data_IF_018312295793
#
_entry.id   IF_018312295793
#
_cell.length_a   1.000
_cell.length_b   1.000
_cell.length_c   1.000
_cell.angle_alpha   90.00
_cell.angle_beta   90.00
_cell.angle_gamma   90.00
#
_symmetry.space_group_name_H-M   'P 1'
#
loop_
_entity.id
_entity.type
_entity.pdbx_description
1 polymer ?
#
# COMPACT_ATOMS: atom_id res chain seq x y z
N UNK A 1 -16.82 7.74 -10.09
CA UNK A 1 -16.29 8.58 -8.85
C UNK A 1 -14.83 9.30 -9.60
N UNK A 2 -14.62 10.45 -9.28
CA UNK A 2 -13.32 11.19 -9.75
C UNK A 2 -12.01 11.23 -9.28
N UNK A 3 -12.13 9.81 -8.40
CA UNK A 3 -11.19 8.89 -7.87
C UNK A 3 -10.60 7.59 -8.38
N UNK A 4 -11.10 7.38 -9.11
CA UNK A 4 -10.59 6.17 -9.80
C UNK A 4 -9.19 6.23 -10.66
N UNK A 5 -8.00 6.07 -9.66
CA UNK A 5 -6.96 5.52 -9.99
C UNK A 5 -6.68 4.62 -10.61
N UNK A 6 -6.09 4.61 -12.23
CA UNK A 6 -6.25 3.19 -12.90
C UNK A 6 -5.55 2.17 -12.30
N UNK A 7 -5.19 1.72 -11.17
CA UNK A 7 -4.00 1.03 -10.63
C UNK A 7 -5.25 -0.44 -10.78
N UNK A 8 -6.45 -0.07 -10.10
CA UNK A 8 -7.22 -1.56 -9.86
C UNK A 8 -8.16 -2.08 -10.87
N UNK A 9 -8.48 -1.05 -11.97
CA UNK A 9 -8.79 -1.35 -13.07
C UNK A 9 -7.98 -1.90 -14.03
N UNK A 10 -6.99 -1.55 -14.48
CA UNK A 10 -5.46 -2.17 -14.77
C UNK A 10 -5.24 -3.39 -14.49
N UNK A 11 -4.89 -3.11 -13.03
CA UNK A 11 -4.69 -4.77 -12.67
C UNK A 11 -5.76 -5.92 -13.03
N UNK A 12 -7.43 -5.44 -12.74
CA UNK A 12 -8.01 -6.52 -13.49
C UNK A 12 -8.40 -6.80 -15.07
N UNK A 13 -7.77 -6.05 -15.87
CA UNK A 13 -7.48 -5.66 -17.26
C UNK A 13 -6.08 -6.84 -17.52
N UNK A 14 -5.34 -6.87 -16.77
CA UNK A 14 -4.04 -7.46 -16.73
C UNK A 14 -4.40 -9.20 -16.42
N UNK A 15 -5.32 -9.13 -15.62
CA UNK A 15 -5.93 -10.70 -15.39
C UNK A 15 -6.52 -11.35 -16.01
N UNK A 16 -7.52 -9.97 -16.67
CA UNK A 16 -8.55 -10.56 -17.74
C UNK A 16 -7.27 -10.84 -18.86
N UNK A 17 -6.88 -10.35 -19.57
CA UNK A 17 -6.18 -10.55 -20.60
C UNK A 17 -5.20 -11.65 -20.37
N UNK A 18 -4.56 -12.22 -19.47
CA UNK A 18 -3.86 -13.59 -19.12
C UNK A 18 -4.62 -14.66 -19.25
N UNK A 19 -6.34 -14.92 -18.53
CA UNK A 19 -7.27 -15.85 -18.71
C UNK A 19 -7.53 -16.22 -19.86
N UNK A 20 -7.78 -14.77 -20.49
CA UNK A 20 -8.13 -14.72 -22.23
C UNK A 20 -7.32 -15.51 -22.79
N UNK A 21 -5.98 -15.17 -22.97
CA UNK A 21 -4.65 -15.86 -23.27
C UNK A 21 -4.77 -17.52 -23.16
N UNK A 22 -5.11 -17.79 -22.24
CA UNK A 22 -5.28 -18.82 -21.70
C UNK A 22 -6.10 -20.09 -22.53
N UNK A 23 -7.31 -19.39 -22.63
CA UNK A 23 -8.51 -19.52 -23.23
C UNK A 23 -8.41 -19.59 -25.35
N UNK A 24 -7.13 -19.10 -25.31
CA UNK A 24 -7.37 -18.37 -26.95
C UNK A 24 -7.84 -17.38 -27.04
N UNK A 25 -8.52 -16.49 -26.66
CA UNK A 25 -9.81 -15.57 -26.98
C UNK A 25 -9.23 -14.07 -27.30
N UNK A 26 -9.94 -13.43 -28.30
CA UNK A 26 -9.34 -12.19 -28.45
C UNK A 26 -7.80 -11.39 -28.65
N UNK A 27 -6.60 -12.54 -28.27
CA UNK A 27 -5.26 -12.12 -28.28
C UNK A 27 -4.62 -12.65 -29.60
N UNK A 28 -5.12 -11.91 -30.97
CA UNK A 28 -4.64 -11.89 -32.16
C UNK A 28 -3.55 -11.46 -32.05
N UNK A 29 -3.65 -10.13 -31.95
CA UNK A 29 -2.79 -8.76 -31.88
C UNK A 29 -1.40 -9.28 -31.02
N UNK A 30 -1.63 -9.78 -29.58
CA UNK A 30 -0.56 -9.94 -28.99
C UNK A 30 0.44 -10.97 -29.91
N UNK A 31 -0.61 -12.44 -30.53
CA UNK A 31 0.18 -13.69 -30.79
C UNK A 31 0.82 -13.26 -32.22
N UNK A 32 0.38 -12.43 -32.89
CA UNK A 32 1.40 -11.54 -33.60
C UNK A 32 2.54 -10.58 -33.64
N UNK A 33 2.58 -10.28 -32.31
CA UNK A 33 3.84 -9.46 -31.66
C UNK A 33 4.54 -10.08 -31.18
N UNK A 34 4.22 -11.46 -30.54
CA UNK A 34 5.29 -12.06 -29.20
C UNK A 34 5.06 -13.45 -29.76
N UNK A 35 6.23 -13.50 -29.58
CA UNK A 35 6.13 -15.58 -29.91
C UNK A 35 6.16 -16.54 -29.04
N UNK A 36 5.18 -17.25 -28.81
CA UNK A 36 4.68 -18.49 -27.81
C UNK A 36 4.91 -19.27 -27.96
N UNK A 37 5.76 -19.81 -28.99
CA UNK A 37 5.85 -21.18 -29.70
C UNK A 37 6.96 -21.84 -28.87
N UNK A 38 7.40 -21.00 -27.71
CA UNK A 38 8.78 -21.82 -26.62
C UNK A 38 7.62 -22.15 -25.22
N UNK A 39 6.05 -21.62 -25.36
CA UNK A 39 5.90 -21.52 -23.87
C UNK A 39 4.98 -22.43 -24.04
N UNK A 40 5.41 -23.59 -22.47
CA UNK A 40 4.86 -24.80 -22.29
C UNK A 40 2.93 -24.72 -21.79
N UNK A 41 3.30 -23.27 -21.29
CA UNK A 41 1.93 -22.85 -20.57
C UNK A 41 2.04 -21.40 -20.80
N UNK A 42 1.08 -20.54 -20.40
CA UNK A 42 0.84 -19.13 -20.23
C UNK A 42 0.98 -18.92 -18.16
N UNK A 43 2.71 -17.69 -18.74
CA UNK A 43 2.79 -17.81 -17.54
C UNK A 43 1.33 -17.06 -16.39
N UNK A 44 1.17 -16.97 -15.41
CA UNK A 44 0.72 -16.73 -14.25
C UNK A 44 1.50 -15.10 -14.15
N UNK A 45 0.58 -13.84 -13.66
CA UNK A 45 1.48 -12.60 -13.53
C UNK A 45 1.04 -12.30 -12.31
N UNK A 46 1.89 -11.35 -11.62
CA UNK A 46 1.55 -10.40 -10.37
C UNK A 46 1.08 -9.49 -10.11
N UNK A 47 0.06 -9.35 -9.46
CA UNK A 47 -0.59 -7.95 -8.85
C UNK A 47 -0.98 -7.79 -7.43
N UNK A 48 -0.89 -6.35 -6.92
CA UNK A 48 -0.84 -6.75 -5.58
C UNK A 48 -2.33 -6.71 -4.93
N UNK A 49 -2.46 -7.14 -3.86
CA UNK A 49 -3.84 -7.61 -3.13
C UNK A 49 -4.62 -8.99 -3.67
N UNK A 50 -6.05 -8.98 -3.45
CA UNK A 50 -6.56 -10.31 -3.89
C UNK A 50 -6.92 -10.00 -5.17
N UNK A 51 -7.17 -11.65 -5.63
CA UNK A 51 -7.95 -11.91 -6.94
C UNK A 51 -9.15 -10.85 -6.85
N UNK A 52 -9.94 -10.46 -5.87
CA UNK A 52 -11.15 -9.90 -5.57
C UNK A 52 -11.31 -8.75 -5.61
N UNK A 53 -10.08 -8.05 -4.96
CA UNK A 53 -9.91 -6.31 -5.27
C UNK A 53 -8.18 -6.47 -5.80
N UNK A 54 -7.45 -6.48 -6.65
CA UNK A 54 -6.29 -6.40 -7.05
C UNK A 54 -5.94 -4.79 -7.18
N UNK A 55 -4.65 -4.44 -7.51
CA UNK A 55 -4.23 -3.31 -7.87
C UNK A 55 -3.28 -3.56 -7.96
N UNK A 56 -2.36 -2.56 -9.17
CA UNK A 56 -0.91 -2.66 -9.48
C UNK A 56 -0.16 -1.08 -8.40
N UNK A 57 1.00 -1.50 -7.91
CA UNK A 57 2.02 -0.56 -7.65
C UNK A 57 2.22 0.29 -8.17
N UNK A 58 2.33 1.60 -7.74
CA UNK A 58 2.49 2.58 -8.57
C UNK A 58 3.81 2.94 -9.08
N UNK A 59 4.35 3.47 -10.18
CA UNK A 59 5.42 3.51 -10.94
C UNK A 59 6.59 2.42 -10.50
N UNK A 60 7.81 2.93 -10.18
CA UNK A 60 8.74 2.24 -9.58
C UNK A 60 8.93 2.38 -7.95
N UNK A 61 7.91 2.02 -7.31
CA UNK A 61 7.73 2.18 -5.81
C UNK A 61 8.06 0.38 -5.14
N UNK A 62 8.49 0.23 -4.56
CA UNK A 62 8.52 -0.75 -3.74
C UNK A 62 7.02 -1.68 -3.76
N UNK A 63 6.21 -2.67 -3.14
CA UNK A 63 5.00 -3.28 -3.31
C UNK A 63 5.08 -3.20 -1.52
N UNK A 64 3.38 -1.73 -1.48
CA UNK A 64 3.55 -1.14 0.16
C UNK A 64 2.79 -2.20 1.12
N UNK A 65 3.03 -3.53 0.62
CA UNK A 65 2.78 -4.56 1.44
C UNK A 65 4.33 -5.48 2.19
N UNK A 66 5.12 -4.67 1.63
CA UNK A 66 6.79 -5.38 2.24
C UNK A 66 6.97 -4.34 3.54
N UNK A 67 7.17 -5.16 4.30
CA UNK A 67 7.27 -5.11 5.97
C UNK A 67 8.83 -4.82 6.44
N UNK A 68 9.57 -5.35 5.37
CA UNK A 68 11.17 -5.02 5.49
C UNK A 68 11.61 -3.65 5.21
N UNK A 69 12.00 -2.87 6.05
CA UNK A 69 12.91 -1.56 5.99
C UNK A 69 14.40 -1.86 5.04
N UNK A 70 14.93 -2.73 5.15
CA UNK A 70 16.40 -2.83 4.42
C UNK A 70 15.52 -2.82 2.63
N UNK A 71 14.60 -3.41 2.18
CA UNK A 71 14.28 -4.13 0.85
C UNK A 71 13.40 -2.52 0.42
N UNK A 72 12.76 -1.79 1.17
CA UNK A 72 12.09 -1.22 0.98
C UNK A 72 13.05 0.48 0.71
N UNK A 73 13.78 0.11 1.75
CA UNK A 73 15.22 1.60 1.03
C UNK A 73 16.21 0.89 -0.31
N UNK A 74 16.28 -0.14 -0.03
CA UNK A 74 17.21 -0.78 -1.26
C UNK A 74 16.44 -1.12 -2.65
N UNK A 75 15.09 -0.57 -2.92
CA UNK A 75 14.35 -0.79 -3.85
C UNK A 75 14.31 1.31 -4.52
N UNK A 76 14.05 1.66 -3.41
CA UNK A 76 13.40 3.02 -3.64
C UNK A 76 15.05 3.82 -3.79
N UNK A 77 16.36 3.10 -3.28
CA UNK A 77 17.54 3.78 -3.64
C UNK A 77 17.94 3.75 -4.76
N UNK A 78 17.72 2.90 -5.49
CA UNK A 78 17.85 2.08 -6.84
C UNK A 78 16.77 3.23 -8.15
N UNK A 79 15.58 3.45 -7.24
CA UNK A 79 14.69 3.60 -8.43
C UNK A 79 14.51 5.15 -8.73
N UNK A 80 14.56 6.02 -7.18
CA UNK A 80 14.59 6.92 -7.42
C UNK A 80 14.89 8.01 -8.14
N UNK A 81 15.93 7.55 -9.04
CA UNK A 81 17.29 8.28 -9.20
C UNK A 81 16.36 8.50 -10.77
N UNK A 82 15.90 7.84 -11.12
CA UNK A 82 15.45 7.69 -12.92
C UNK A 82 13.89 7.86 -12.57
N UNK A 83 13.67 8.22 -11.12
CA UNK A 83 11.93 8.93 -11.33
C UNK A 83 12.14 10.10 -10.88
N UNK A 84 12.60 11.46 -12.17
CA UNK A 84 13.11 12.78 -12.35
C UNK A 84 11.51 13.28 -11.99
N UNK A 85 10.27 13.11 -12.41
CA UNK A 85 9.53 13.56 -12.02
C UNK A 85 8.60 13.56 -10.48
N UNK A 86 9.17 12.41 -9.94
CA UNK A 86 8.98 12.16 -8.42
C UNK A 86 8.75 11.13 -7.79
N UNK A 87 9.45 10.54 -7.36
CA UNK A 87 9.07 9.08 -6.45
C UNK A 87 9.62 9.08 -4.67
N UNK A 88 8.79 8.38 -4.35
CA UNK A 88 8.67 8.31 -2.83
C UNK A 88 8.46 7.28 -1.84
N UNK A 89 9.63 6.79 -0.92
CA UNK A 89 9.73 5.57 -0.53
C UNK A 89 8.71 6.34 0.71
N UNK A 90 8.09 5.43 1.18
CA UNK A 90 6.50 5.16 2.16
C UNK A 90 6.69 5.08 3.06
N UNK A 91 6.89 4.74 4.73
CA UNK A 91 6.84 3.74 5.92
C UNK A 91 5.80 4.33 5.93
N UNK A 92 5.12 3.01 6.53
CA UNK A 92 4.26 3.23 7.40
C UNK A 92 3.98 2.95 8.72
N UNK A 93 3.73 3.20 9.69
CA UNK A 93 3.05 3.06 11.18
C UNK A 93 1.97 2.94 11.90
N UNK A 94 2.28 1.70 12.25
CA UNK A 94 1.05 1.30 13.15
C UNK A 94 0.35 1.68 15.06
N UNK A 95 1.50 2.63 14.73
CA UNK A 95 1.55 3.12 15.91
C UNK A 95 2.32 4.63 16.72
N UNK A 96 2.34 5.06 17.28
CA UNK A 96 3.09 5.73 18.35
C UNK A 96 4.59 5.73 17.83
N UNK A 97 5.85 6.59 17.35
CA UNK A 97 7.23 5.80 17.64
C UNK A 97 7.61 6.98 17.99
N UNK A 98 8.57 7.38 18.63
CA UNK A 98 9.10 8.27 19.15
C UNK A 98 9.91 9.38 18.50
N UNK A 99 9.81 10.40 18.81
CA UNK A 99 10.69 11.37 18.13
C UNK A 99 12.28 11.18 17.71
N UNK A 100 12.85 10.84 18.77
CA UNK A 100 14.18 10.61 18.68
C UNK A 100 14.13 8.75 17.73
N UNK A 101 13.79 8.12 17.91
CA UNK A 101 13.55 7.40 16.51
C UNK A 101 13.55 7.67 15.54
N UNK A 102 12.29 8.21 14.94
CA UNK A 102 12.24 9.10 13.80
C UNK A 102 12.87 9.64 12.53
N UNK A 103 13.91 10.28 13.95
CA UNK A 103 15.32 11.43 13.76
C UNK A 103 16.65 10.40 13.24
N UNK A 104 16.49 9.24 13.97
CA UNK A 104 18.05 8.36 13.61
C UNK A 104 17.44 7.85 12.37
N UNK A 105 15.71 7.08 12.11
CA UNK A 105 15.43 6.91 10.85
C UNK A 105 15.99 7.39 9.65
N UNK A 106 15.33 8.54 9.61
CA UNK A 106 15.54 9.84 8.93
C UNK A 106 16.84 9.75 8.43
N UNK A 107 17.53 10.25 9.35
CA UNK A 107 19.25 10.57 9.49
C UNK A 107 20.00 9.18 8.80
N UNK A 108 20.00 8.27 9.14
CA UNK A 108 20.18 6.91 8.70
C UNK A 108 20.08 6.31 7.12
N UNK A 109 19.04 6.80 6.75
CA UNK A 109 18.56 6.17 5.46
C UNK A 109 19.33 7.73 4.80
N UNK A 110 19.19 8.95 5.28
CA UNK A 110 20.00 9.82 3.85
C UNK A 110 21.35 9.90 3.87
N UNK A 111 22.08 9.90 5.18
CA UNK A 111 23.46 9.10 4.71
C UNK A 111 23.81 8.22 4.57
N UNK A 112 23.03 6.69 4.39
CA UNK A 112 23.77 5.83 3.60
C UNK A 112 23.32 5.48 2.30
N UNK A 113 22.15 6.27 2.11
CA UNK A 113 21.58 5.42 0.85
C UNK A 113 20.99 6.50 -0.37
N UNK A 114 21.04 7.07 -1.69
CA UNK A 114 20.61 7.87 -1.61
C UNK A 114 19.30 8.08 -2.27
N UNK A 115 18.24 7.90 -1.18
CA UNK A 115 16.49 8.68 -1.10
C UNK A 115 16.78 9.82 -1.08
N UNK A 116 15.46 10.00 -1.97
CA UNK A 116 15.82 11.55 -2.42
C UNK A 116 14.66 12.11 -1.74
N UNK A 117 13.02 11.18 -1.36
CA UNK A 117 12.16 11.75 -0.83
C UNK A 117 11.67 9.75 0.11
N UNK A 118 11.02 10.63 1.32
CA UNK A 118 11.04 9.69 2.20
C UNK A 118 9.64 10.16 3.13
N UNK A 119 8.58 9.79 3.52
CA UNK A 119 7.24 9.50 3.91
C UNK A 119 7.18 8.80 5.39
N UNK A 120 7.35 9.38 6.34
CA UNK A 120 6.84 8.29 7.43
C UNK A 120 5.05 8.84 8.04
N UNK A 121 4.27 7.91 7.78
CA UNK A 121 2.60 8.05 7.90
C UNK A 121 2.20 7.44 8.84
N UNK A 122 2.17 7.56 9.97
CA UNK A 122 1.06 6.88 11.24
C UNK A 122 -0.29 6.67 10.62
N UNK A 123 -0.89 5.66 10.99
CA UNK A 123 -2.37 5.61 11.20
C UNK A 123 -2.82 6.39 12.14
N UNK A 124 -4.00 7.35 11.81
CA UNK A 124 -4.50 7.95 13.04
C UNK A 124 -6.16 7.73 12.97
N UNK A 125 -6.83 7.51 13.88
CA UNK A 125 -8.28 7.54 14.68
C UNK A 125 -9.29 8.28 14.78
N UNK A 126 -9.89 9.12 14.49
CA UNK A 126 -10.89 9.75 14.93
C UNK A 126 -12.13 8.71 15.63
N UNK A 127 -12.81 9.59 17.06
CA UNK A 127 -13.91 9.24 17.95
C UNK A 127 -14.86 9.98 16.89
N UNK A 128 -16.02 9.99 16.39
CA UNK A 128 -17.02 10.64 16.03
C UNK A 128 -17.61 10.71 17.23
N UNK A 129 -17.66 9.93 17.96
CA UNK A 129 -19.10 10.20 19.26
C UNK A 129 -18.29 11.05 20.65
N UNK A 130 -16.98 10.88 20.68
CA UNK A 130 -16.12 11.98 22.10
C UNK A 130 -15.28 12.70 21.45
N UNK A 131 -15.25 12.75 19.84
CA UNK A 131 -14.15 13.71 19.37
C UNK A 131 -12.15 13.24 19.68
N UNK A 132 -12.20 12.55 20.59
CA UNK A 132 -10.55 12.68 20.75
C UNK A 132 -10.05 11.51 19.63
N UNK A 133 -8.75 11.93 19.46
CA UNK A 133 -7.84 11.39 18.23
C UNK A 133 -6.84 10.30 18.69
N UNK A 134 -6.50 9.20 17.99
CA UNK A 134 -5.44 8.61 18.37
C UNK A 134 -4.54 8.03 17.07
N UNK A 135 -3.11 7.92 17.67
CA UNK A 135 -2.27 7.59 16.41
C UNK A 135 -2.42 5.54 16.83
N UNK A 136 -3.23 5.04 15.64
CA UNK A 136 -3.38 3.98 15.68
C UNK A 136 -4.20 3.60 14.36
N UNK A 137 -4.94 2.15 14.41
CA UNK A 137 -6.19 1.53 13.77
C UNK A 137 -6.82 1.43 15.11
N UNK A 138 -8.20 2.23 15.77
CA UNK A 138 -8.88 1.96 16.68
C UNK A 138 -10.45 1.46 15.80
N UNK A 139 -10.48 0.30 16.11
CA UNK A 139 -12.07 0.18 14.97
C UNK A 139 -12.94 0.63 15.93
N UNK A 140 -12.78 0.42 17.72
CA UNK A 140 -13.89 0.96 18.81
C UNK A 140 -12.74 1.92 19.28
N UNK A 141 -13.35 2.92 19.75
CA UNK A 141 -12.68 3.88 20.53
C UNK A 141 -12.21 3.30 22.08
N UNK A 142 -10.52 3.62 22.51
CA UNK A 142 -10.20 3.39 23.59
C UNK A 142 -10.49 4.17 25.35
N UNK A 143 -11.46 5.37 24.26
CA UNK A 143 -11.57 6.51 25.99
C UNK A 143 -13.42 6.02 26.28
N UNK A 144 -13.81 6.17 25.19
CA UNK A 144 -15.59 5.67 25.60
C UNK A 144 -16.29 4.83 25.05
N UNK A 145 -15.72 3.41 24.50
CA UNK A 145 -15.89 2.84 23.72
C UNK A 145 -17.28 2.21 22.68
N UNK A 146 -16.98 3.70 22.70
CA UNK A 146 -17.64 4.17 21.04
C UNK A 146 -17.55 2.93 19.95
N UNK A 147 -18.32 2.65 18.67
CA UNK A 147 -17.71 2.18 17.51
C UNK A 147 -17.62 2.91 16.28
N UNK A 148 -18.50 4.37 16.30
CA UNK A 148 -18.73 4.79 15.80
C UNK A 148 -17.07 5.95 15.72
N UNK A 149 -16.10 5.27 14.73
CA UNK A 149 -14.72 5.50 14.61
C UNK A 149 -14.37 5.66 13.27
N UNK A 150 -13.47 6.69 12.70
CA UNK A 150 -13.19 7.15 11.46
C UNK A 150 -11.95 7.23 10.98
N UNK A 151 -10.91 6.31 10.79
CA UNK A 151 -9.41 5.73 10.14
C UNK A 151 -9.27 6.63 9.21
N UNK A 152 -7.87 6.91 9.54
CA UNK A 152 -7.58 8.21 8.79
C UNK A 152 -6.06 7.65 8.44
N UNK A 153 -5.43 7.62 6.94
CA UNK A 153 -3.96 7.21 6.95
C UNK A 153 -3.73 7.87 4.92
N UNK A 154 -2.16 8.09 4.90
CA UNK A 154 -1.80 8.52 3.57
C UNK A 154 -1.91 7.55 2.23
N UNK A 155 -3.15 7.22 1.54
CA UNK A 155 -3.19 5.80 0.74
C UNK A 155 -2.68 6.24 -0.67
N UNK A 156 -2.98 7.79 -1.38
CA UNK A 156 -2.13 8.36 -2.89
C UNK A 156 -1.11 9.10 -2.40
N UNK A 157 -0.75 9.64 -1.36
CA UNK A 157 0.36 10.74 -1.27
C UNK A 157 -0.32 12.31 -0.31
N UNK A 158 -1.61 12.19 0.49
CA UNK A 158 -2.22 13.06 1.14
C UNK A 158 -2.84 11.92 2.08
N UNK A 159 -2.90 12.90 3.58
CA UNK A 159 -4.25 12.16 4.64
C UNK A 159 -5.44 12.41 4.07
N UNK A 160 -6.79 10.85 4.14
CA UNK A 160 -7.74 11.36 4.20
C UNK A 160 -8.48 9.81 5.24
N UNK A 161 -9.61 10.17 5.43
CA UNK A 161 -10.24 9.24 5.71
C UNK A 161 -10.52 7.71 5.10
N UNK A 162 -10.21 6.99 5.44
CA UNK A 162 -10.39 5.71 4.77
C UNK A 162 -11.57 4.95 4.66
N UNK A 163 -12.24 4.57 5.88
CA UNK A 163 -13.76 4.22 6.16
C UNK A 163 -13.95 4.77 7.58
N UNK A 164 -15.51 4.93 7.92
CA UNK A 164 -15.97 5.19 8.99
C UNK A 164 -16.86 4.15 9.67
N UNK A 165 -17.04 3.66 11.06
CA UNK A 165 -17.41 2.05 11.24
C UNK A 165 -16.69 1.27 10.99
N UNK A 166 -16.02 0.87 10.90
CA UNK A 166 -14.88 -0.32 10.31
C UNK A 166 -15.93 -1.47 10.43
N UNK A 167 -16.49 -2.15 9.69
CA UNK A 167 -17.58 -3.76 10.22
C UNK A 167 -17.21 -4.83 9.53
N UNK A 168 -16.06 -4.57 8.06
CA UNK A 168 -15.46 -5.82 7.86
C UNK A 168 -14.21 -5.16 7.61
N UNK A 169 -13.30 -6.57 8.01
CA UNK A 169 -11.69 -6.25 7.78
C UNK A 169 -10.96 -7.71 7.30
N UNK A 170 -10.58 -7.85 5.82
CA UNK A 170 -9.96 -9.30 5.93
C UNK A 170 -8.74 -8.86 4.96
N UNK A 171 -7.92 -8.95 5.52
CA UNK A 171 -6.55 -8.40 5.03
C UNK A 171 -6.02 -9.65 3.43
N UNK A 172 -6.16 -11.20 3.28
CA UNK A 172 -6.31 -12.09 2.74
C UNK A 172 -6.87 -11.98 1.24
N UNK A 173 -8.48 -11.12 1.53
CA UNK A 173 -9.21 -11.03 0.92
C UNK A 173 -9.31 -9.28 0.16
N UNK A 174 -7.99 -8.36 0.72
CA UNK A 174 -7.97 -7.33 0.55
C UNK A 174 -9.31 -6.16 1.27
N UNK A 175 -10.10 -6.74 1.93
CA UNK A 175 -11.52 -6.11 2.53
C UNK A 175 -11.58 -5.17 3.60
N UNK A 176 -11.64 -4.06 3.63
CA UNK A 176 -11.30 -2.94 4.44
C UNK A 176 -12.81 -1.90 4.31
N UNK A 177 -14.67 -2.47 4.86
CA UNK A 177 -15.46 -2.15 4.48
C UNK A 177 -15.98 -1.30 5.91
N UNK A 178 -15.97 -0.22 5.87
CA UNK A 178 -17.26 0.77 6.80
C UNK A 178 -18.58 0.83 6.72
N UNK A 179 -18.99 1.48 7.62
CA UNK A 179 -20.41 1.98 6.82
C UNK A 179 -20.41 3.20 5.99
N UNK A 180 -19.19 4.13 6.16
CA UNK A 180 -19.11 4.72 5.23
C UNK A 180 -17.43 4.40 4.96
N UNK A 181 -17.14 4.66 3.33
CA UNK A 181 -16.17 4.02 2.56
C UNK A 181 -15.68 5.19 1.89
N UNK A 182 -14.87 5.86 2.15
CA UNK A 182 -14.29 7.14 1.28
C UNK A 182 -13.72 6.95 -0.27
N UNK A 183 -12.92 5.43 -0.31
CA UNK A 183 -12.03 5.76 -1.20
C UNK A 183 -12.78 4.23 -1.73
N UNK A 184 -12.01 4.01 -3.01
CA UNK A 184 -12.60 2.86 -3.95
C UNK A 184 -12.56 1.34 -3.22
N UNK A 185 -12.42 -0.07 -4.11
CA UNK A 185 -12.19 -1.28 -3.11
C UNK A 185 -10.81 -1.74 -3.60
N UNK A 186 -9.79 -1.35 -4.33
CA UNK A 186 -8.67 -1.49 -4.67
C UNK A 186 -7.93 -0.08 -3.63
N UNK A 187 -7.77 0.67 -3.31
CA UNK A 187 -7.40 1.61 -2.66
C UNK A 187 -7.62 1.00 -0.97
N UNK A 188 -8.71 0.58 -0.98
CA UNK A 188 -9.05 -0.20 0.58
C UNK A 188 -8.21 -1.05 0.88
N UNK A 189 -8.30 -2.55 -0.73
CA UNK A 189 -7.41 -3.33 -0.57
C UNK A 189 -5.46 -3.34 -0.53
N UNK A 190 -5.03 -1.90 -1.05
CA UNK A 190 -3.42 -1.59 -1.23
C UNK A 190 -3.87 -1.49 0.67
N UNK A 191 -4.69 -0.60 1.52
CA UNK A 191 -4.64 0.08 2.29
C UNK A 191 -4.50 -0.89 3.61
N UNK A 192 -5.49 -2.46 3.44
CA UNK A 192 -5.41 -3.01 4.47
C UNK A 192 -3.76 -4.56 4.25
N UNK A 193 -3.78 -4.38 2.94
CA UNK A 193 -2.61 -5.42 2.87
C UNK A 193 -1.17 -4.34 3.09
N UNK A 194 -0.94 -3.20 4.01
CA UNK A 194 -0.01 -2.81 3.79
C UNK A 194 0.94 -3.40 5.02
N UNK A 195 2.19 -3.42 4.75
CA UNK A 195 3.62 -3.60 5.77
C UNK A 195 3.37 -2.70 6.33
N UNK A 196 2.70 -2.62 7.80
CA UNK A 196 2.59 -1.61 9.07
C UNK A 196 4.36 -1.96 9.93
N UNK A 197 5.36 -1.09 9.66
CA UNK A 197 6.16 -1.41 10.53
C UNK A 197 6.43 -0.78 11.54
N UNK A 198 6.64 -1.82 12.54
CA UNK A 198 6.95 -1.46 13.87
C UNK A 198 7.97 -0.96 14.71
N UNK A 199 8.56 -0.33 15.77
CA UNK A 199 9.42 0.51 16.38
C UNK A 199 10.69 -0.74 16.51
N UNK A 200 10.43 -1.95 16.82
CA UNK A 200 11.58 -2.82 16.91
C UNK A 200 12.23 -3.22 15.71
N UNK A 201 11.58 -2.53 14.51
CA UNK A 201 12.00 -3.10 13.25
C UNK A 201 12.39 -2.06 12.98
N UNK A 202 12.45 -0.73 13.30
CA UNK A 202 12.90 0.50 13.03
C UNK A 202 14.44 0.40 13.61
N UNK A 203 14.26 0.11 14.69
CA UNK A 203 15.56 0.04 15.85
C UNK A 203 16.28 -1.02 15.57
N UNK A 204 16.44 -2.37 14.94
CA UNK A 204 16.76 -3.58 14.48
C UNK A 204 17.74 -2.64 13.33
N UNK A 205 17.18 -2.17 12.35
CA UNK A 205 17.56 -1.65 10.67
C UNK A 205 18.79 -0.28 11.45
N UNK A 206 18.21 0.52 12.08
CA UNK A 206 19.02 1.56 12.11
C UNK A 206 20.43 1.50 13.10
N UNK A 207 20.25 0.39 13.86
CA UNK A 207 21.38 -0.28 14.68
C UNK A 207 22.68 -1.36 13.55
N UNK A 208 22.02 -1.60 12.14
CA UNK A 208 22.67 -2.31 11.46
C UNK A 208 23.70 -1.40 10.35
N UNK A 209 23.40 0.11 10.64
CA UNK A 209 23.64 1.17 9.73
C UNK A 209 24.48 1.97 10.59
#
# INVERSE_FOLDING_TARGET
APMETASGYLARKDLEFVENLKKGRGTRMFSDVVDTSGWEEVPEIYVSGSRERPFLTSGFQPPFSEKNISKLVYVSAHTQNYATGGSVLHIFLGQRVSSYIKRELVRKIFNNYPVKYMTITPTLTICNECGEKFVGEYIECPRCGGDDTTIYSRVVGYFRPIARRVKRRDPSRGIYDGEENIWQDSRRADWVTRGIIGEESIIAFTRDL
#
